data_IF_373728995431
#
_entry.id   IF_373728995431
#
_cell.length_a   1.000
_cell.length_b   1.000
_cell.length_c   1.000
_cell.angle_alpha   90.00
_cell.angle_beta   90.00
_cell.angle_gamma   90.00
#
_symmetry.space_group_name_H-M   'P 1'
#
loop_
_entity.id
_entity.type
_entity.pdbx_description
1 polymer ?
#
# COMPACT_ATOMS: atom_id res chain seq x y z
N UNK A 1 -11.46 -1.00 -4.66
CA UNK A 1 -9.96 -0.71 -4.02
C UNK A 1 -9.97 -1.92 -2.44
N UNK A 2 -8.87 -2.33 -2.82
CA UNK A 2 -8.38 -3.35 -1.76
C UNK A 2 -7.92 -3.08 -1.09
N UNK A 3 -8.00 -2.80 0.31
CA UNK A 3 -7.60 -2.26 1.84
C UNK A 3 -7.80 -3.59 2.47
N UNK A 4 -6.99 -3.84 3.38
CA UNK A 4 -6.32 -4.84 4.37
C UNK A 4 -5.80 -4.93 6.05
N UNK A 5 -6.75 -4.66 6.77
CA UNK A 5 -6.25 -4.27 8.26
C UNK A 5 -6.26 -5.88 8.99
N UNK A 6 -6.03 -5.27 10.35
CA UNK A 6 -6.19 -7.01 11.10
C UNK A 6 -7.43 -6.93 11.55
N UNK A 7 -8.43 -5.52 11.73
CA UNK A 7 -9.76 -5.94 12.10
C UNK A 7 -10.65 -6.72 11.16
N UNK A 8 -9.84 -6.58 9.87
CA UNK A 8 -10.96 -7.59 8.67
C UNK A 8 -10.61 -8.86 8.54
N UNK A 9 -9.26 -9.52 9.16
CA UNK A 9 -8.45 -10.42 9.27
C UNK A 9 -8.79 -11.22 10.68
N UNK A 10 -8.99 -12.52 10.32
CA UNK A 10 -9.30 -12.92 11.35
C UNK A 10 -7.54 -13.85 12.17
N UNK A 11 -7.59 -14.20 12.74
CA UNK A 11 -5.70 -14.47 13.22
C UNK A 11 -5.89 -16.19 13.07
N UNK A 12 -4.52 -16.07 12.65
CA UNK A 12 -3.88 -17.81 12.98
C UNK A 12 -3.15 -17.80 13.93
N UNK A 13 -3.56 -18.79 14.86
CA UNK A 13 -2.62 -19.03 15.99
C UNK A 13 -1.20 -20.10 15.40
N UNK A 14 -0.14 -19.76 15.63
CA UNK A 14 1.06 -20.13 15.56
C UNK A 14 2.06 -20.18 17.08
N UNK A 15 3.27 -21.53 16.69
CA UNK A 15 3.71 -21.51 17.68
C UNK A 15 3.15 -22.14 18.58
N UNK A 16 2.27 -23.18 18.28
CA UNK A 16 1.44 -24.18 19.36
C UNK A 16 0.33 -22.77 19.49
N UNK A 17 0.01 -21.89 18.71
CA UNK A 17 -1.22 -21.17 19.37
C UNK A 17 -0.85 -19.99 20.06
N UNK A 18 0.14 -19.34 20.67
CA UNK A 18 0.81 -18.45 21.38
C UNK A 18 0.62 -17.17 20.62
N UNK A 19 1.12 -17.04 19.20
CA UNK A 19 1.80 -16.31 18.73
C UNK A 19 0.44 -16.24 17.46
N UNK A 20 -0.92 -14.92 17.72
CA UNK A 20 -1.37 -14.68 16.55
C UNK A 20 -0.80 -14.42 15.24
N UNK A 21 -1.37 -15.01 14.42
CA UNK A 21 -0.83 -14.11 13.11
C UNK A 21 -1.71 -13.75 12.07
N UNK A 22 -1.90 -12.74 11.72
CA UNK A 22 -3.04 -11.90 10.81
C UNK A 22 -2.35 -11.76 9.51
N UNK A 23 -2.79 -12.78 8.58
CA UNK A 23 -1.98 -13.07 7.09
C UNK A 23 -3.26 -11.06 6.68
N UNK A 24 -2.19 -10.89 6.31
CA UNK A 24 -3.24 -9.51 5.75
C UNK A 24 -3.15 -10.20 3.68
N UNK A 25 -1.82 -10.52 3.43
CA UNK A 25 -2.12 -11.15 2.25
C UNK A 25 -0.81 -12.53 2.46
N UNK A 26 -1.54 -13.82 2.11
CA UNK A 26 -1.19 -15.22 2.49
C UNK A 26 0.08 -15.55 2.31
N UNK A 27 1.22 -16.17 2.37
CA UNK A 27 1.92 -16.40 1.77
C UNK A 27 1.34 -17.13 0.00
N UNK A 28 2.70 -16.51 -0.62
CA UNK A 28 2.34 -16.92 -2.48
C UNK A 28 1.47 -16.25 -2.78
N UNK A 29 0.35 -15.60 -2.09
CA UNK A 29 -1.40 -15.25 -3.03
C UNK A 29 -1.20 -14.56 -3.96
N UNK A 30 -0.01 -13.40 -3.78
CA UNK A 30 0.14 -12.82 -5.32
C UNK A 30 1.46 -13.09 -6.21
N UNK A 31 1.82 -14.66 -6.29
CA UNK A 31 2.95 -15.43 -6.92
C UNK A 31 2.11 -15.63 -8.49
N UNK A 32 1.14 -15.95 -8.85
CA UNK A 32 0.55 -16.00 -10.19
C UNK A 32 0.50 -14.75 -11.08
N UNK A 33 -0.15 -13.67 -10.18
CA UNK A 33 -0.16 -12.32 -10.80
C UNK A 33 0.82 -11.29 -11.03
N UNK A 34 2.49 -11.53 -10.10
CA UNK A 34 3.48 -10.76 -10.58
C UNK A 34 4.29 -12.30 -11.28
N UNK A 35 3.64 -13.40 -11.71
CA UNK A 35 4.73 -14.14 -12.59
C UNK A 35 6.40 -14.79 -11.43
N UNK A 36 6.09 -14.62 -10.26
CA UNK A 36 7.04 -14.49 -9.51
C UNK A 36 8.29 -13.63 -9.39
N UNK A 37 7.18 -12.33 -9.17
CA UNK A 37 8.19 -11.05 -8.95
C UNK A 37 8.89 -11.06 -7.86
N UNK A 38 9.44 -9.64 -7.87
CA UNK A 38 10.41 -9.23 -6.96
C UNK A 38 10.46 -7.79 -6.05
N UNK A 39 10.96 -7.94 -5.14
CA UNK A 39 10.95 -6.90 -4.48
C UNK A 39 11.94 -5.35 -5.02
N UNK A 40 11.01 -4.97 -5.32
CA UNK A 40 11.35 -3.27 -6.24
C UNK A 40 11.77 -2.21 -5.73
N UNK A 41 10.89 -1.62 -4.32
CA UNK A 41 11.61 -0.63 -3.47
C UNK A 41 10.96 -1.22 -2.25
N UNK A 42 11.46 -0.45 -0.51
CA UNK A 42 10.84 -0.25 0.13
C UNK A 42 11.76 1.37 0.47
N UNK A 43 9.91 2.05 1.22
CA UNK A 43 10.34 3.12 2.00
C UNK A 43 9.18 4.26 2.96
N UNK A 44 9.52 4.84 3.41
CA UNK A 44 8.25 5.42 4.10
C UNK A 44 8.33 7.17 3.91
N UNK A 45 7.14 7.42 3.68
CA UNK A 45 7.25 8.58 2.89
C UNK A 45 5.95 9.65 4.29
N UNK A 46 5.80 10.59 4.40
CA UNK A 46 4.65 11.48 5.15
C UNK A 46 4.27 12.88 3.93
N UNK A 47 2.72 12.38 4.54
CA UNK A 47 2.29 13.98 3.59
C UNK A 47 2.01 14.76 4.51
N UNK A 48 2.51 16.09 4.52
CA UNK A 48 2.38 16.86 5.52
C UNK A 48 0.54 17.67 5.25
N UNK A 49 -0.16 18.04 6.13
CA UNK A 49 -1.43 18.55 6.49
C UNK A 49 -0.91 19.66 5.04
N UNK A 50 -2.09 19.66 4.26
CA UNK A 50 -2.39 20.60 2.62
C UNK A 50 -1.41 19.37 1.81
N UNK A 51 -0.77 18.94 1.73
CA UNK A 51 -0.40 18.42 0.70
C UNK A 51 -0.63 17.08 0.43
N UNK A 52 -0.35 16.46 -0.70
CA UNK A 52 -0.92 15.46 -1.80
C UNK A 52 0.44 14.70 -2.46
N UNK A 53 0.41 13.63 -2.59
CA UNK A 53 1.30 12.58 -3.70
C UNK A 53 0.34 12.81 -4.81
N UNK A 54 0.96 13.34 -5.73
CA UNK A 54 0.46 14.05 -6.84
C UNK A 54 -0.18 12.71 -7.77
N UNK A 55 -1.06 12.48 -8.57
CA UNK A 55 -1.49 11.63 -9.19
C UNK A 55 -0.66 11.30 -10.37
N UNK A 56 -0.11 9.56 -10.17
CA UNK A 56 1.07 9.04 -10.68
C UNK A 56 0.48 7.61 -11.00
N UNK A 57 0.93 6.94 -11.86
CA UNK A 57 1.21 5.08 -11.90
C UNK A 57 2.48 4.65 -11.93
N UNK A 58 2.77 3.57 -11.77
CA UNK A 58 4.09 2.55 -11.96
C UNK A 58 3.46 1.21 -12.41
N UNK A 59 4.09 0.74 -13.06
CA UNK A 59 3.92 -0.64 -13.66
C UNK A 59 4.03 -1.77 -13.17
N UNK A 60 4.41 -1.46 -10.96
CA UNK A 60 4.37 -2.75 -10.22
C UNK A 60 3.22 -2.67 -9.49
N UNK A 61 2.88 -3.46 -8.39
CA UNK A 61 2.19 -3.96 -7.53
C UNK A 61 2.75 -2.97 -6.72
N UNK A 62 2.14 -1.48 -6.25
CA UNK A 62 2.55 -0.94 -4.83
C UNK A 62 1.84 -1.11 -3.08
N UNK A 63 2.12 -0.99 -2.65
CA UNK A 63 1.42 -1.14 -1.04
C UNK A 63 2.14 0.18 -0.01
N UNK A 64 0.67 1.00 0.51
CA UNK A 64 0.73 1.96 1.23
C UNK A 64 0.50 1.04 3.03
N UNK A 65 1.18 0.91 3.83
CA UNK A 65 0.57 0.58 5.29
C UNK A 65 0.82 1.90 5.92
N UNK A 66 -0.61 2.52 6.27
CA UNK A 66 -0.68 3.51 7.25
C UNK A 66 -0.32 3.54 8.28
N UNK A 67 1.10 4.11 8.82
CA UNK A 67 1.60 3.72 10.02
C UNK A 67 1.45 5.10 11.24
N UNK A 68 0.63 6.16 10.64
CA UNK A 68 0.34 7.19 11.58
C UNK A 68 -0.85 8.22 10.75
N UNK A 69 -2.12 8.29 11.39
CA UNK A 69 -2.71 9.45 11.13
C UNK A 69 -3.73 8.65 10.24
N UNK A 70 -4.35 9.69 9.27
CA UNK A 70 -5.56 9.34 8.50
C UNK A 70 -6.07 10.28 7.39
N UNK A 71 -6.26 9.74 6.21
CA UNK A 71 -6.34 10.42 4.62
C UNK A 71 -7.53 9.94 3.99
N UNK A 72 -7.32 10.20 2.72
CA UNK A 72 -8.38 9.89 1.76
C UNK A 72 -6.96 9.28 0.29
N UNK A 73 -7.36 8.11 0.42
CA UNK A 73 -6.90 7.18 -0.92
C UNK A 73 -7.72 7.85 -2.07
N UNK A 74 -7.03 7.57 -3.56
CA UNK A 74 -7.73 7.74 -4.24
C UNK A 74 -7.07 6.60 -5.46
N UNK A 75 -7.43 5.77 -6.31
CA UNK A 75 -7.03 4.51 -7.15
C UNK A 75 -8.46 5.14 -8.30
N UNK A 76 -7.81 5.67 -9.36
CA UNK A 76 -8.96 5.41 -10.80
C UNK A 76 -9.84 6.73 -10.39
N UNK A 77 -11.04 6.43 -10.03
CA UNK A 77 -12.25 7.42 -9.84
C UNK A 77 -12.67 6.96 -8.43
N UNK A 78 -12.33 5.63 -7.66
CA UNK A 78 -12.50 5.71 -6.65
C UNK A 78 -11.97 6.39 -5.17
N UNK A 79 -12.53 6.58 -4.50
CA UNK A 79 -11.79 7.69 -3.05
C UNK A 79 -12.32 6.89 -1.85
N UNK A 80 -11.34 6.51 -0.89
CA UNK A 80 -11.68 5.92 0.22
C UNK A 80 -11.05 6.38 1.19
N UNK A 81 -11.35 6.18 2.46
CA UNK A 81 -10.18 7.47 4.07
C UNK A 81 -9.69 6.29 3.95
N UNK A 82 -8.64 6.38 4.78
CA UNK A 82 -7.55 5.31 5.22
C UNK A 82 -7.57 5.97 6.74
N UNK A 83 -6.96 4.80 7.46
CA UNK A 83 -6.27 5.30 8.45
C UNK A 83 -4.91 4.32 8.92
N UNK A 84 -4.50 5.00 10.27
CA UNK A 84 -3.05 3.56 10.31
C UNK A 84 -4.14 2.40 10.70
N UNK A 85 -3.03 1.83 10.49
CA UNK A 85 -3.20 0.17 10.37
C UNK A 85 -3.86 -0.61 9.17
N UNK A 86 -4.15 0.37 8.06
CA UNK A 86 -4.74 -0.09 6.66
C UNK A 86 -4.04 -0.40 5.94
N UNK A 87 -3.90 -1.35 5.19
CA UNK A 87 -3.01 -1.65 3.92
C UNK A 87 -3.16 -1.73 2.78
N UNK A 88 -2.85 -0.53 2.14
CA UNK A 88 -3.47 -0.01 0.55
C UNK A 88 -3.20 -1.24 -0.80
N UNK A 89 -3.49 -2.09 -1.50
CA UNK A 89 -3.17 -2.58 -2.83
C UNK A 89 -3.13 -1.82 -3.91
N UNK A 90 -2.27 -1.10 -3.97
CA UNK A 90 -2.36 -0.37 -5.83
C UNK A 90 -1.83 -1.42 -6.52
N UNK A 91 -2.68 -1.70 -7.67
CA UNK A 91 -2.99 -2.21 -9.18
C UNK A 91 -1.63 -1.60 -10.10
N UNK A 92 -0.80 -2.60 -10.65
CA UNK A 92 -0.10 -1.92 -11.60
C UNK A 92 -0.52 -0.70 -12.74
N UNK A 93 0.13 0.36 -13.04
CA UNK A 93 -0.57 1.32 -13.95
C UNK A 93 -2.13 2.56 -13.26
N UNK A 94 -2.51 1.42 -12.25
CA UNK A 94 -3.51 2.44 -11.80
C UNK A 94 -2.96 3.36 -11.33
N UNK A 95 -3.97 5.20 -11.95
CA UNK A 95 -3.48 6.19 -11.35
C UNK A 95 -3.97 6.29 -10.06
N UNK A 96 -2.69 6.82 -9.04
CA UNK A 96 -3.37 7.01 -7.56
C UNK A 96 -2.67 8.13 -6.85
N UNK A 97 -3.45 8.94 -5.79
CA UNK A 97 -3.50 9.74 -5.19
C UNK A 97 -3.69 9.69 -3.99
N UNK A 98 -3.22 10.11 -2.72
CA UNK A 98 -3.00 10.60 -1.06
C UNK A 98 -3.55 11.73 -0.83
N UNK A 99 -4.08 12.35 0.39
CA UNK A 99 -4.06 13.01 0.95
C UNK A 99 -3.86 13.17 2.52
N UNK A 100 -3.63 13.87 3.42
CA UNK A 100 -4.40 13.94 4.56
C UNK A 100 -5.77 14.42 4.62
N UNK A 101 -6.12 13.74 5.57
CA UNK A 101 -7.82 14.28 5.87
C UNK A 101 -8.20 15.62 6.55
N UNK A 102 -6.77 16.21 6.84
CA UNK A 102 -7.03 17.67 7.38
C UNK A 102 -5.99 18.16 7.53
N UNK A 103 -5.93 19.70 7.31
CA UNK A 103 -4.73 20.05 6.81
C UNK A 103 -3.95 21.06 8.24
N UNK A 104 -3.96 20.40 9.18
CA UNK A 104 -3.43 20.43 10.44
C UNK A 104 -3.18 19.03 10.63
N UNK A 105 -2.99 18.09 10.05
CA UNK A 105 -2.19 16.65 10.37
C UNK A 105 -1.89 15.61 9.24
N UNK A 106 -0.42 15.36 9.42
CA UNK A 106 0.11 14.49 8.62
C UNK A 106 -0.49 13.38 8.88
N UNK A 107 -0.15 12.25 7.37
CA UNK A 107 -0.34 10.94 6.87
C UNK A 107 0.75 10.42 7.12
N UNK A 108 1.74 9.21 7.31
CA UNK A 108 2.48 8.46 7.77
C UNK A 108 2.03 7.36 7.05
N UNK A 109 2.90 7.10 5.70
CA UNK A 109 3.27 5.58 5.33
C UNK A 109 4.27 4.88 5.16
N UNK A 110 4.69 3.82 5.44
CA UNK A 110 5.38 2.56 5.10
C UNK A 110 4.99 1.79 3.40
N UNK A 111 5.81 1.71 2.80
CA UNK A 111 5.58 1.57 1.40
C UNK A 111 6.86 0.64 0.72
N UNK A 112 6.15 -0.67 0.30
CA UNK A 112 6.68 -1.24 -0.62
C UNK A 112 6.46 -1.51 -1.84
N UNK A 113 7.08 -1.77 -3.15
CA UNK A 113 6.59 -1.83 -4.18
C UNK A 113 6.96 -3.82 -5.01
N UNK A 114 6.04 -4.39 -5.67
CA UNK A 114 6.28 -5.32 -5.91
C UNK A 114 6.63 -5.52 -7.08
N UNK A 115 7.91 -5.76 -7.86
CA UNK A 115 8.07 -5.56 -9.36
C UNK A 115 7.31 -6.84 -9.68
N UNK A 116 6.69 -6.47 -11.58
CA UNK A 116 6.30 -8.31 -12.25
C UNK A 116 7.31 -8.26 -13.69
N UNK A 117 7.83 -9.74 -13.33
CA UNK A 117 8.64 -10.33 -14.08
C UNK A 117 8.41 -9.53 -15.69
N UNK A 118 9.22 -8.68 -16.13
CA UNK A 118 9.28 -8.24 -17.63
C UNK A 118 8.61 -7.18 -17.90
N UNK A 119 7.68 -7.23 -16.83
CA UNK A 119 7.62 -4.80 -16.57
C UNK A 119 8.59 -3.87 -17.00
N UNK A 120 8.54 -2.92 -17.69
CA UNK A 120 9.37 -1.76 -18.12
C UNK A 120 9.79 -1.13 -16.28
N UNK A 121 11.05 -0.82 -16.16
CA UNK A 121 11.87 -0.67 -14.69
C UNK A 121 10.54 0.89 -14.49
N UNK A 122 10.87 1.38 -13.18
CA UNK A 122 10.43 2.14 -12.74
C UNK A 122 11.63 3.90 -12.86
N UNK A 123 10.86 4.71 -13.27
CA UNK A 123 11.86 6.27 -13.30
C UNK A 123 11.11 6.43 -12.18
N UNK A 124 12.55 6.87 -11.47
CA UNK A 124 12.49 7.44 -10.31
C UNK A 124 12.77 8.87 -10.16
N UNK A 125 13.11 9.37 -11.44
CA UNK A 125 13.71 10.88 -11.75
C UNK A 125 13.09 11.92 -11.71
N UNK A 126 11.52 11.74 -12.23
CA UNK A 126 10.37 12.27 -12.80
C UNK A 126 9.43 12.75 -11.32
N UNK A 127 9.64 12.33 -10.65
CA UNK A 127 8.46 12.08 -9.19
C UNK A 127 8.95 13.38 -8.53
#
# INVERSE_FOLDING_TARGET
MDVRSIEGTPPVGEHAGTVPVWWLFKPREMFAETDGGFLELVSEFEIKGGGKVNPHSHPTYEFYYVTYGRGFMQIGDEVREVQQGDLIKIPPDAVHSMWPATSNAPIHCFCFAVGIKGAPPIDYGTH
#
